data_IF_310459603140
#
_entry.id   IF_310459603140
#
_cell.length_a   1.000
_cell.length_b   1.000
_cell.length_c   1.000
_cell.angle_alpha   90.00
_cell.angle_beta   90.00
_cell.angle_gamma   90.00
#
_symmetry.space_group_name_H-M   'P 1'
#
loop_
_entity.id
_entity.type
_entity.pdbx_description
1 polymer ?
#
# COMPACT_ATOMS: atom_id res chain seq x y z
N UNK A 1 -14.40 17.02 -8.60
CA UNK A 1 -14.67 15.90 -7.73
C UNK A 1 -13.03 15.71 -7.01
N UNK A 2 -13.31 15.42 -6.09
CA UNK A 2 -11.81 15.12 -5.16
C UNK A 2 -11.04 13.65 -5.78
N UNK A 3 -10.40 13.77 -5.75
CA UNK A 3 -9.65 12.41 -6.43
C UNK A 3 -8.80 11.53 -5.35
N UNK A 4 -10.00 10.63 -4.29
CA UNK A 4 -9.51 9.40 -3.07
C UNK A 4 -8.09 8.54 -4.01
N UNK A 5 -7.17 8.93 -3.28
CA UNK A 5 -5.98 7.93 -3.92
C UNK A 5 -6.24 6.26 -3.39
N UNK A 6 -6.34 5.55 -4.37
CA UNK A 6 -6.72 4.76 -4.07
C UNK A 6 -5.72 3.44 -3.81
N UNK A 7 -5.65 2.03 -3.55
CA UNK A 7 -4.84 1.26 -3.62
C UNK A 7 -4.09 0.80 -4.94
N UNK A 8 -4.53 1.35 -6.16
CA UNK A 8 -3.48 1.37 -7.46
C UNK A 8 -2.90 2.69 -7.91
N UNK A 9 -2.82 3.12 -7.12
CA UNK A 9 -1.91 4.62 -7.27
C UNK A 9 -0.97 4.30 -6.02
N UNK A 10 -0.97 3.49 -5.23
CA UNK A 10 0.22 3.05 -4.28
C UNK A 10 0.80 1.76 -4.99
N UNK A 11 -0.01 1.34 -5.44
CA UNK A 11 0.76 0.05 -6.26
C UNK A 11 1.58 0.82 -7.50
N UNK A 12 0.92 1.94 -8.26
CA UNK A 12 2.16 2.13 -9.23
C UNK A 12 3.34 2.73 -8.47
N UNK A 13 3.25 3.31 -7.89
CA UNK A 13 4.21 4.34 -7.05
C UNK A 13 5.12 3.80 -6.23
N UNK A 14 4.92 2.59 -5.48
CA UNK A 14 5.89 1.57 -5.49
C UNK A 14 6.65 0.80 -6.28
N UNK A 15 6.18 0.46 -7.67
CA UNK A 15 6.16 -0.38 -8.49
C UNK A 15 6.00 -1.48 -8.39
N UNK A 16 4.80 -1.70 -7.70
CA UNK A 16 4.58 -3.53 -7.11
C UNK A 16 2.98 -3.90 -7.77
N UNK A 17 2.67 -4.59 -7.61
CA UNK A 17 1.47 -5.12 -8.01
C UNK A 17 0.11 -4.79 -7.28
N UNK A 18 -0.88 -4.45 -7.50
CA UNK A 18 -1.92 -4.16 -6.76
C UNK A 18 -2.23 -5.24 -5.33
N UNK A 19 -1.83 -6.40 -5.73
CA UNK A 19 -2.13 -7.99 -4.89
C UNK A 19 -0.93 -7.84 -3.85
N UNK A 20 0.65 -7.23 -4.00
CA UNK A 20 0.79 -6.96 -3.30
C UNK A 20 1.07 -6.15 -2.10
N UNK A 21 0.35 -5.11 -2.71
CA UNK A 21 0.35 -4.12 -1.19
C UNK A 21 -1.14 -4.85 -0.77
N UNK A 22 -2.30 -5.34 -1.21
CA UNK A 22 -2.73 -6.02 -0.47
C UNK A 22 -2.17 -7.20 0.52
N UNK A 23 -1.15 -7.48 0.15
CA UNK A 23 -0.35 -8.79 1.31
C UNK A 23 -0.08 -7.80 2.48
N UNK A 24 0.72 -6.53 2.31
CA UNK A 24 1.22 -5.80 3.13
C UNK A 24 0.09 -5.76 4.05
N UNK A 25 -0.68 -5.00 3.04
CA UNK A 25 -1.75 -4.15 3.88
C UNK A 25 -2.71 -5.28 5.05
N UNK A 26 -2.83 -6.47 4.62
CA UNK A 26 -3.15 -7.75 5.55
C UNK A 26 -2.07 -8.26 5.87
N UNK A 27 -0.67 -7.55 6.49
CA UNK A 27 0.28 -8.05 6.97
C UNK A 27 0.67 -9.72 6.84
N UNK A 28 0.54 -10.10 5.29
CA UNK A 28 1.20 -11.07 4.91
C UNK A 28 2.27 -11.09 4.30
N UNK A 29 3.55 -11.09 4.96
CA UNK A 29 4.95 -10.92 4.32
C UNK A 29 5.51 -11.89 4.30
N UNK A 30 5.10 -13.09 4.54
CA UNK A 30 5.72 -14.20 4.57
C UNK A 30 6.43 -14.47 2.97
N UNK A 31 6.26 -13.87 2.26
CA UNK A 31 6.96 -13.69 0.64
C UNK A 31 7.33 -12.33 0.33
N UNK A 32 7.44 -11.37 1.22
CA UNK A 32 7.72 -9.91 1.30
C UNK A 32 9.14 -9.65 1.51
N UNK A 33 9.85 -9.23 0.98
CA UNK A 33 11.53 -8.77 0.81
C UNK A 33 11.02 -7.26 1.42
N UNK A 34 12.05 -6.98 2.43
CA UNK A 34 12.20 -5.63 3.59
C UNK A 34 12.41 -4.38 2.48
N UNK A 35 13.01 -4.59 1.41
CA UNK A 35 13.16 -3.81 0.43
C UNK A 35 11.88 -3.38 -0.12
N UNK A 36 10.53 -4.52 -0.71
CA UNK A 36 9.55 -4.33 -0.98
C UNK A 36 8.59 -3.40 0.28
N UNK A 37 8.70 -3.92 1.36
CA UNK A 37 8.16 -3.47 2.36
C UNK A 37 7.82 -2.02 2.72
N UNK A 38 9.34 -1.63 2.30
CA UNK A 38 9.83 -0.39 2.64
C UNK A 38 9.38 0.70 1.51
N UNK A 39 9.43 -0.16 0.08
CA UNK A 39 8.83 0.82 -1.01
C UNK A 39 7.25 1.46 -0.89
N UNK A 40 6.70 0.11 -0.53
CA UNK A 40 4.98 0.13 0.04
C UNK A 40 4.57 1.15 0.71
N UNK A 41 5.63 1.21 1.99
CA UNK A 41 5.53 2.03 3.15
C UNK A 41 5.51 3.58 2.43
N UNK A 42 6.37 3.44 2.13
CA UNK A 42 7.11 5.26 1.69
C UNK A 42 5.97 5.35 0.69
N UNK A 43 5.43 4.98 -0.61
CA UNK A 43 4.07 5.36 -0.63
C UNK A 43 2.88 5.66 -0.64
N UNK A 44 3.20 4.43 0.45
CA UNK A 44 1.77 5.20 1.62
C UNK A 44 1.77 6.36 2.14
N UNK A 45 2.80 6.84 2.88
CA UNK A 45 3.36 8.13 3.36
C UNK A 45 2.94 9.07 2.21
N UNK A 46 3.74 9.17 1.41
CA UNK A 46 4.13 9.79 0.09
C UNK A 46 2.44 10.40 -0.40
N UNK A 47 2.06 9.69 -0.61
CA UNK A 47 0.19 9.58 -0.81
C UNK A 47 -0.97 9.96 0.30
N UNK A 48 -0.27 9.81 1.30
CA UNK A 48 -1.65 10.06 2.24
C UNK A 48 -2.21 8.97 2.57
N UNK A 49 -2.42 8.15 1.24
CA UNK A 49 -3.17 6.91 1.33
C UNK A 49 -3.69 5.97 2.50
N UNK A 50 -5.14 6.14 2.67
CA UNK A 50 -5.79 5.86 4.26
C UNK A 50 -6.58 4.65 3.42
N UNK A 51 -6.01 3.44 3.50
CA UNK A 51 -7.34 2.07 3.43
C UNK A 51 -8.66 2.48 4.31
N UNK A 52 -9.26 2.48 4.15
CA UNK A 52 -10.92 1.94 4.81
C UNK A 52 -11.04 1.57 5.61
N UNK A 53 -10.24 -0.04 5.56
CA UNK A 53 -10.01 -1.10 6.93
C UNK A 53 -8.84 -0.57 8.05
N UNK A 54 -8.67 0.73 8.00
CA UNK A 54 -7.67 0.99 9.34
C UNK A 54 -9.05 2.16 10.11
N UNK A 55 -10.20 2.23 9.86
CA UNK A 55 -11.10 3.27 10.53
C UNK A 55 -12.05 2.29 11.69
N UNK A 56 -11.27 0.79 11.40
CA UNK A 56 -12.67 0.15 12.46
C UNK A 56 -11.07 -0.70 13.40
N UNK A 57 -10.51 -0.18 13.48
CA UNK A 57 -9.35 -0.69 14.00
C UNK A 57 -8.16 -0.05 15.79
#
# INVERSE_FOLDING_TARGET
>A
MMKTITITDVAKHANVSKSTVSQYLNKRFDYMGEKTKERIELAIKELGYQPILWLEV
#
